data_IF_177518552907
#
_entry.id   IF_177518552907
#
_cell.length_a   1.000
_cell.length_b   1.000
_cell.length_c   1.000
_cell.angle_alpha   90.00
_cell.angle_beta   90.00
_cell.angle_gamma   90.00
#
_symmetry.space_group_name_H-M   'P 1'
#
loop_
_entity.id
_entity.type
_entity.pdbx_description
1 polymer ?
#
# COMPACT_ATOMS: atom_id res chain seq x y z
N UNK A 1 55.77 33.37 -6.99
CA UNK A 1 55.63 32.55 -6.28
C UNK A 1 53.90 32.56 -6.43
N UNK A 2 53.44 31.62 -7.67
CA UNK A 2 52.13 31.36 -8.41
C UNK A 2 52.09 30.31 -7.69
N UNK A 3 50.39 30.38 -6.95
CA UNK A 3 49.62 29.44 -6.06
C UNK A 3 48.91 29.10 -7.22
N UNK A 4 48.94 27.94 -7.59
CA UNK A 4 47.65 27.39 -8.83
C UNK A 4 46.35 26.77 -7.83
N UNK A 5 45.57 27.28 -8.21
CA UNK A 5 44.55 27.09 -7.46
C UNK A 5 43.76 25.81 -8.17
N UNK A 6 43.80 24.68 -8.00
CA UNK A 6 42.87 23.19 -8.80
C UNK A 6 41.07 23.29 -8.08
N UNK A 7 40.34 23.09 -9.16
CA UNK A 7 39.26 23.46 -8.88
C UNK A 7 38.87 22.61 -9.11
N UNK A 8 38.83 21.20 -8.63
CA UNK A 8 38.29 19.86 -9.05
C UNK A 8 36.55 19.75 -8.90
N UNK A 9 35.87 19.88 -10.07
CA UNK A 9 34.60 20.16 -10.51
C UNK A 9 33.98 18.30 -10.40
N UNK A 10 33.46 18.19 -9.23
CA UNK A 10 33.12 17.13 -9.41
C UNK A 10 31.51 17.08 -10.09
N UNK A 11 31.65 16.60 -11.43
CA UNK A 11 30.41 15.90 -11.98
C UNK A 11 29.56 15.34 -11.63
N UNK A 12 28.49 15.18 -10.84
CA UNK A 12 27.35 14.52 -10.37
C UNK A 12 26.82 13.55 -11.73
N UNK A 13 27.02 12.45 -11.86
CA UNK A 13 26.38 11.79 -13.12
C UNK A 13 24.59 11.67 -12.36
N UNK A 14 23.90 12.75 -12.73
CA UNK A 14 22.17 12.00 -12.30
C UNK A 14 22.00 11.04 -13.09
N UNK A 15 21.69 9.74 -12.42
CA UNK A 15 20.97 8.54 -13.25
C UNK A 15 19.79 9.03 -13.15
N UNK A 16 18.99 9.65 -14.34
CA UNK A 16 17.53 9.71 -14.57
C UNK A 16 17.29 8.12 -14.49
N UNK A 17 16.08 7.34 -13.73
CA UNK A 17 15.66 5.97 -13.83
C UNK A 17 14.65 6.54 -15.17
N UNK A 18 14.99 6.34 -16.27
CA UNK A 18 13.41 6.29 -17.31
C UNK A 18 12.51 5.57 -16.39
N UNK A 19 11.52 5.63 -16.48
CA UNK A 19 10.27 4.96 -15.80
C UNK A 19 9.80 4.23 -17.20
N UNK A 20 10.87 3.23 -17.90
CA UNK A 20 10.50 2.57 -19.02
C UNK A 20 8.79 1.18 -18.80
N UNK A 21 8.54 1.97 -18.20
CA UNK A 21 6.98 0.79 -18.05
C UNK A 21 6.24 0.95 -19.49
N UNK A 22 6.16 -0.42 -20.30
CA UNK A 22 6.11 -0.01 -21.79
C UNK A 22 4.36 0.03 -21.95
N UNK A 23 3.77 0.30 -20.99
CA UNK A 23 1.91 0.82 -21.19
C UNK A 23 2.25 1.43 -19.77
N UNK A 24 1.59 2.91 -20.02
CA UNK A 24 1.23 3.69 -18.74
C UNK A 24 -0.36 2.96 -18.27
N UNK A 25 -0.19 3.08 -17.01
CA UNK A 25 -1.11 2.21 -15.68
C UNK A 25 -2.85 3.23 -16.05
N UNK A 26 -3.59 2.45 -16.39
CA UNK A 26 -4.78 2.63 -15.99
C UNK A 26 -5.40 2.95 -14.84
N UNK A 27 -4.84 2.46 -14.26
CA UNK A 27 -5.41 2.36 -12.62
C UNK A 27 -5.31 4.08 -12.31
N UNK A 28 -6.19 4.60 -11.70
CA UNK A 28 -6.29 5.81 -11.13
C UNK A 28 -6.58 5.60 -9.42
N UNK A 29 -6.18 6.29 -8.44
CA UNK A 29 -6.59 5.88 -7.32
C UNK A 29 -7.88 6.90 -6.60
N UNK A 30 -8.54 6.12 -6.29
CA UNK A 30 -9.74 6.94 -5.67
C UNK A 30 -9.16 8.11 -4.93
N UNK A 31 -10.28 9.26 -4.64
CA UNK A 31 -10.05 10.61 -3.87
C UNK A 31 -9.57 10.22 -2.22
N UNK A 32 -8.75 10.66 -1.80
CA UNK A 32 -8.41 10.11 -0.24
C UNK A 32 -9.82 11.38 0.65
N UNK A 33 -10.19 10.08 1.57
CA UNK A 33 -11.30 10.74 2.09
C UNK A 33 -10.70 11.03 3.77
N UNK A 34 -10.29 11.88 4.67
CA UNK A 34 -10.20 12.12 5.68
C UNK A 34 -11.03 11.42 6.35
N UNK A 35 -10.28 9.89 7.40
CA UNK A 35 -11.39 9.35 8.09
C UNK A 35 -10.87 9.01 9.66
N UNK A 36 -11.36 8.33 10.10
CA UNK A 36 -11.50 8.14 11.39
C UNK A 36 -12.41 7.21 11.90
N UNK A 37 -11.87 6.02 11.84
CA UNK A 37 -12.40 4.43 12.45
C UNK A 37 -12.76 4.64 13.59
N UNK A 38 -13.85 4.37 14.47
CA UNK A 38 -14.10 4.61 15.74
C UNK A 38 -13.99 3.34 16.64
N UNK A 39 -13.83 3.07 17.43
CA UNK A 39 -13.42 1.75 18.52
C UNK A 39 -13.47 0.57 18.25
N UNK A 40 -12.82 0.37 17.06
CA UNK A 40 -12.36 -0.82 16.19
C UNK A 40 -11.15 -1.56 17.19
N UNK A 41 -10.96 -2.88 16.71
CA UNK A 41 -10.21 -3.71 17.70
C UNK A 41 -9.13 -3.72 15.98
N UNK A 42 -7.72 -3.55 16.34
CA UNK A 42 -6.62 -3.30 15.18
C UNK A 42 -5.86 -4.06 15.72
N UNK A 43 -5.01 -5.18 14.15
CA UNK A 43 -3.65 -5.68 14.12
C UNK A 43 -2.72 -4.46 13.59
N UNK A 44 -1.45 -4.07 13.54
CA UNK A 44 -0.91 -3.41 13.06
C UNK A 44 0.04 -4.23 12.15
N UNK A 45 0.12 -5.31 12.07
CA UNK A 45 1.21 -6.34 11.27
C UNK A 45 2.81 -6.29 11.61
N UNK A 46 2.52 -5.96 13.01
CA UNK A 46 3.95 -6.24 13.69
C UNK A 46 3.76 -6.61 14.63
N UNK A 47 2.48 -6.97 14.80
CA UNK A 47 2.39 -8.26 16.03
C UNK A 47 1.21 -7.37 17.34
N UNK A 48 1.10 -6.38 17.06
CA UNK A 48 0.45 -5.66 18.09
C UNK A 48 -0.82 -5.70 17.83
N UNK A 49 -1.63 -5.78 19.06
CA UNK A 49 -3.38 -5.69 19.15
C UNK A 49 -3.75 -4.83 20.18
N UNK A 50 -4.50 -3.72 19.08
CA UNK A 50 -5.41 -2.80 20.06
C UNK A 50 -6.46 -2.97 19.93
N UNK A 51 -7.08 -2.79 21.08
CA UNK A 51 -8.43 -3.08 21.59
C UNK A 51 -9.43 -1.90 21.78
N UNK A 52 -10.61 -1.81 21.32
CA UNK A 52 -11.68 -1.18 21.39
C UNK A 52 -10.73 1.06 20.97
N UNK A 53 -10.33 1.07 19.99
CA UNK A 53 -8.99 1.96 19.67
C UNK A 53 -9.43 2.65 18.14
N UNK A 54 -9.74 3.90 18.20
CA UNK A 54 -9.77 4.44 17.03
C UNK A 54 -8.74 4.55 16.18
N UNK A 55 -8.79 4.27 14.62
CA UNK A 55 -7.88 4.95 13.75
C UNK A 55 -8.29 5.80 12.91
N UNK A 56 -7.03 6.59 12.57
CA UNK A 56 -7.19 8.08 11.89
C UNK A 56 -6.42 8.05 10.82
N UNK A 57 -7.25 7.85 9.85
CA UNK A 57 -6.43 8.07 8.18
C UNK A 57 -6.42 9.56 7.27
N UNK A 58 -5.10 9.93 6.94
CA UNK A 58 -5.69 11.74 6.10
C UNK A 58 -4.61 10.90 5.04
N UNK A 59 -5.45 11.53 3.87
CA UNK A 59 -4.16 11.51 2.74
C UNK A 59 -4.22 9.84 2.27
N UNK A 60 -5.16 9.14 2.63
CA UNK A 60 -4.57 7.45 2.04
C UNK A 60 -3.19 7.41 3.32
N UNK A 61 -3.15 7.75 4.48
CA UNK A 61 -1.92 7.43 5.30
C UNK A 61 -2.79 7.32 6.60
N UNK A 62 -2.16 6.05 7.87
CA UNK A 62 -2.49 6.00 8.22
C UNK A 62 -1.56 7.48 9.71
N UNK A 63 -2.41 8.14 10.31
CA UNK A 63 -1.74 9.49 11.05
C UNK A 63 -1.78 8.66 12.48
N UNK A 64 -2.64 8.04 13.28
CA UNK A 64 -2.81 7.97 14.89
C UNK A 64 -3.84 6.68 14.67
N UNK A 65 -2.67 5.93 15.94
CA UNK A 65 -3.81 4.92 16.35
C UNK A 65 -3.86 5.30 18.09
N UNK A 66 -5.10 5.14 18.58
CA UNK A 66 -4.97 5.62 19.81
C UNK A 66 -6.21 5.83 20.41
N UNK A 67 -6.68 5.96 21.43
CA UNK A 67 -8.28 6.22 22.28
C UNK A 67 -8.62 7.65 21.71
N UNK A 68 -9.79 7.60 21.85
CA UNK A 68 -10.64 9.20 21.97
C UNK A 68 -9.75 10.23 20.84
N UNK A 69 -9.53 9.93 19.73
CA UNK A 69 -8.78 11.30 18.88
C UNK A 69 -9.96 11.74 18.66
N UNK A 70 -9.11 13.21 18.35
CA UNK A 70 -9.98 14.37 17.96
C UNK A 70 -10.81 13.91 16.64
N UNK A 71 -11.55 14.26 16.59
CA UNK A 71 -12.35 14.61 15.30
C UNK A 71 -12.28 16.09 14.75
N UNK A 72 -12.84 15.84 13.21
CA UNK A 72 -13.17 17.21 13.02
C UNK A 72 -14.69 16.88 12.23
N UNK A 73 -15.11 18.03 11.70
CA UNK A 73 -16.08 18.16 10.79
C UNK A 73 -16.01 17.43 9.42
N UNK A 74 -15.19 17.80 8.93
CA UNK A 74 -13.82 17.64 7.36
C UNK A 74 -14.01 16.03 7.43
N UNK A 75 -14.22 15.55 8.46
CA UNK A 75 -13.60 14.09 8.51
C UNK A 75 -14.88 12.82 8.34
N UNK A 76 -14.90 12.13 8.11
CA UNK A 76 -15.87 10.90 8.04
C UNK A 76 -15.59 10.13 9.31
N UNK A 77 -16.33 9.99 10.01
CA UNK A 77 -16.43 8.96 10.99
C UNK A 77 -17.22 7.86 11.06
N UNK A 78 -16.55 6.78 11.24
CA UNK A 78 -16.80 5.21 10.96
C UNK A 78 -16.95 4.43 12.24
N UNK A 79 -18.47 4.31 12.87
CA UNK A 79 -18.29 3.16 13.85
C UNK A 79 -17.89 1.80 13.55
N UNK A 80 -16.55 1.54 14.24
CA UNK A 80 -16.00 0.35 13.68
C UNK A 80 -16.09 -0.74 15.27
N UNK A 81 -17.00 -0.56 15.95
CA UNK A 81 -17.22 -1.36 17.24
C UNK A 81 -17.10 -2.62 16.72
N UNK A 82 -16.93 -3.58 17.51
CA UNK A 82 -16.96 -4.72 17.51
C UNK A 82 -16.37 -5.72 15.92
N UNK A 83 -15.56 -4.27 15.16
CA UNK A 83 -14.90 -4.73 13.91
C UNK A 83 -13.81 -5.01 14.00
N UNK A 84 -12.84 -5.63 13.27
CA UNK A 84 -11.49 -6.01 13.17
C UNK A 84 -10.92 -5.28 11.96
N UNK A 85 -9.75 -4.50 12.29
CA UNK A 85 -8.66 -3.87 10.95
C UNK A 85 -7.69 -4.81 11.38
N UNK A 86 -7.22 -5.00 10.24
CA UNK A 86 -6.15 -5.42 9.38
C UNK A 86 -5.04 -4.41 8.45
N UNK A 87 -3.70 -4.81 8.35
CA UNK A 87 -3.47 -4.77 6.76
C UNK A 87 -3.70 -5.32 5.79
N UNK A 88 -3.63 -5.10 4.97
CA UNK A 88 -3.95 -5.93 3.49
C UNK A 88 -3.69 -7.04 3.30
N UNK A 89 -4.16 -7.89 2.85
CA UNK A 89 -3.61 -9.08 2.88
C UNK A 89 -3.15 -8.91 1.23
N UNK A 90 -1.93 -9.64 0.96
CA UNK A 90 -0.78 -9.60 -0.40
C UNK A 90 -0.70 -10.75 -1.22
N UNK A 91 -1.56 -11.10 -1.59
CA UNK A 91 -0.87 -12.50 -2.33
C UNK A 91 -0.28 -12.53 -3.77
N UNK A 92 0.88 -12.67 -2.99
CA UNK A 92 2.38 -13.10 -4.38
C UNK A 92 1.70 -13.85 -5.11
N UNK A 93 1.13 -14.85 -5.23
CA UNK A 93 1.16 -16.37 -5.95
C UNK A 93 -0.36 -16.49 -5.89
N UNK A 94 -1.22 -15.95 -6.74
CA UNK A 94 -2.90 -16.16 -7.00
C UNK A 94 -2.92 -16.90 -8.31
N UNK A 95 -3.69 -18.26 -8.28
CA UNK A 95 -4.15 -18.45 -9.35
C UNK A 95 -5.67 -18.16 -9.39
N UNK A 96 -6.04 -16.73 -9.00
CA UNK A 96 -7.06 -16.34 -9.24
C UNK A 96 -7.75 -15.95 -10.56
N UNK A 97 -8.59 -16.29 -11.63
CA UNK A 97 -8.90 -15.94 -12.96
C UNK A 97 -8.02 -16.57 -13.93
N UNK A 98 -7.07 -17.26 -13.84
CA UNK A 98 -6.21 -18.27 -14.74
C UNK A 98 -7.24 -19.77 -14.92
N UNK A 99 -7.94 -19.52 -14.44
CA UNK A 99 -9.18 -21.07 -15.09
C UNK A 99 -10.48 -20.12 -15.58
N UNK A 100 -10.97 -21.15 -17.16
CA UNK A 100 -11.77 -20.78 -17.57
C UNK A 100 -12.95 -21.17 -16.55
N UNK A 101 -14.43 -20.31 -17.25
CA UNK A 101 -15.75 -21.13 -16.42
C UNK A 101 -16.53 -21.10 -17.78
N UNK A 102 -17.15 -22.52 -18.31
CA UNK A 102 -16.64 -23.54 -17.45
C UNK A 102 -15.23 -24.32 -17.14
N UNK A 103 -14.66 -24.83 -16.61
CA UNK A 103 -13.40 -25.62 -16.85
C UNK A 103 -13.71 -26.67 -17.56
N UNK A 104 -12.75 -26.69 -18.68
CA UNK A 104 -11.97 -27.62 -19.54
C UNK A 104 -11.08 -27.89 -19.16
N UNK A 105 -10.59 -29.56 -19.33
CA UNK A 105 -9.02 -29.83 -19.11
C UNK A 105 -8.32 -29.31 -20.01
N UNK A 106 -8.27 -29.05 -21.04
CA UNK A 106 -7.43 -28.67 -22.04
C UNK A 106 -7.16 -26.87 -21.90
N UNK A 107 -8.24 -26.58 -20.85
CA UNK A 107 -7.67 -24.80 -20.42
C UNK A 107 -7.22 -24.91 -19.34
N UNK A 108 -6.77 -26.15 -18.41
CA UNK A 108 -6.03 -26.00 -17.11
C UNK A 108 -4.45 -25.87 -17.37
N UNK A 109 -4.27 -24.52 -17.25
CA UNK A 109 -3.09 -23.70 -18.02
C UNK A 109 -2.64 -23.46 -16.60
N UNK A 110 -3.09 -23.27 -15.57
CA UNK A 110 -2.63 -22.64 -14.17
C UNK A 110 -1.90 -23.78 -13.46
N UNK A 111 -1.32 -24.38 -14.01
CA UNK A 111 -0.45 -25.51 -13.01
C UNK A 111 0.96 -24.72 -13.56
N UNK A 112 1.74 -24.08 -12.55
CA UNK A 112 3.02 -24.06 -12.74
C UNK A 112 4.35 -25.71 -12.45
N UNK A 113 3.59 -26.71 -12.61
CA UNK A 113 4.23 -27.44 -12.73
C UNK A 113 5.58 -27.83 -13.45
N UNK A 114 6.64 -26.98 -13.19
CA UNK A 114 8.04 -26.96 -14.00
C UNK A 114 8.19 -28.27 -13.54
N UNK A 115 8.47 -29.14 -14.64
CA UNK A 115 9.43 -30.12 -14.21
C UNK A 115 10.41 -29.96 -14.78
N UNK A 116 11.51 -30.38 -13.48
CA UNK A 116 13.06 -30.22 -14.08
C UNK A 116 13.49 -30.70 -15.17
#
# INVERSE_FOLDING_TARGET
MNTLLFVLILSGAAFAYADDAPYESTYKPLPYTNTIFRNANIYDGDGNEFQNTDLFIRDGKIIAIGKDLPGSSDFIEIDASNKWITPGIIDIHSHMGVYPAPSVRTSSDGNEATSP
#
